data_IF_662021992635
#
_entry.id   IF_662021992635
#
_cell.length_a   1.000
_cell.length_b   1.000
_cell.length_c   1.000
_cell.angle_alpha   90.00
_cell.angle_beta   90.00
_cell.angle_gamma   90.00
#
_symmetry.space_group_name_H-M   'P 1'
#
loop_
_entity.id
_entity.type
_entity.pdbx_description
1 polymer ?
#
# COMPACT_ATOMS: atom_id res chain seq x y z
N UNK A 1 14.11 -27.83 3.84
CA UNK A 1 12.94 -28.42 4.27
C UNK A 1 12.59 -27.71 5.16
N UNK A 2 12.91 -27.75 6.66
CA UNK A 2 12.38 -27.45 7.78
C UNK A 2 12.07 -25.86 7.61
N UNK A 3 12.82 -24.97 7.26
CA UNK A 3 13.27 -23.34 7.34
C UNK A 3 11.98 -22.81 6.46
N UNK A 4 12.13 -23.70 5.30
CA UNK A 4 11.13 -23.53 3.64
C UNK A 4 9.87 -23.40 4.41
N UNK A 5 8.98 -24.05 5.21
CA UNK A 5 8.16 -24.67 5.68
C UNK A 5 7.59 -23.23 6.87
N UNK A 6 8.92 -22.71 7.98
CA UNK A 6 8.88 -22.28 8.66
C UNK A 6 8.56 -20.65 8.02
N UNK A 7 9.02 -20.34 7.05
CA UNK A 7 9.13 -19.07 5.88
C UNK A 7 7.49 -18.90 5.44
N UNK A 8 6.60 -20.09 5.06
CA UNK A 8 5.61 -20.15 3.81
C UNK A 8 4.61 -19.89 5.30
N UNK A 9 4.57 -20.64 6.35
CA UNK A 9 3.54 -20.56 7.59
C UNK A 9 3.59 -19.51 8.28
N UNK A 10 4.21 -18.55 8.48
CA UNK A 10 4.78 -17.13 8.92
C UNK A 10 4.03 -16.13 8.12
N UNK A 11 4.58 -16.26 6.26
CA UNK A 11 4.00 -15.17 5.46
C UNK A 11 2.51 -15.31 5.35
N UNK A 12 2.21 -16.39 5.57
CA UNK A 12 1.08 -17.19 5.19
C UNK A 12 0.42 -16.35 5.93
N UNK A 13 -0.18 -16.77 7.61
CA UNK A 13 -0.07 -15.89 8.50
C UNK A 13 -0.19 -14.31 8.95
N UNK A 14 0.94 -13.87 7.87
CA UNK A 14 0.92 -11.98 8.13
C UNK A 14 0.03 -11.92 7.13
N UNK A 15 0.01 -12.64 5.68
CA UNK A 15 -0.68 -12.37 4.70
C UNK A 15 -2.46 -12.19 4.94
N UNK A 16 -3.07 -13.52 5.83
CA UNK A 16 -4.29 -13.47 5.95
C UNK A 16 -4.50 -12.65 7.44
N UNK A 17 -3.48 -11.75 8.24
CA UNK A 17 -3.90 -11.03 9.19
C UNK A 17 -3.92 -9.39 8.24
N UNK A 18 -3.31 -9.40 7.14
CA UNK A 18 -3.79 -8.03 6.35
C UNK A 18 -4.62 -8.24 5.89
N UNK A 19 -4.98 -8.79 5.53
CA UNK A 19 -6.15 -8.84 4.27
C UNK A 19 -7.40 -8.88 5.30
N UNK A 20 -7.52 -9.22 6.78
CA UNK A 20 -8.81 -9.20 7.83
C UNK A 20 -8.66 -7.53 7.17
N UNK A 21 -7.75 -7.19 8.14
CA UNK A 21 -7.71 -5.42 8.43
C UNK A 21 -7.93 -5.02 7.16
N UNK A 22 -7.65 -5.55 5.88
CA UNK A 22 -7.80 -4.94 4.65
C UNK A 22 -9.89 -4.96 4.83
N UNK A 23 -10.52 -6.03 4.99
CA UNK A 23 -11.70 -6.43 4.59
C UNK A 23 -12.36 -5.15 5.68
N UNK A 24 -12.14 -4.66 6.71
CA UNK A 24 -12.29 -4.41 8.06
C UNK A 24 -12.14 -2.91 7.19
N UNK A 25 -11.27 -2.35 6.87
CA UNK A 25 -11.13 -0.84 6.72
C UNK A 25 -12.87 -0.80 5.44
N UNK A 26 -12.66 -1.71 4.59
CA UNK A 26 -14.11 -1.69 3.51
C UNK A 26 -14.74 -1.28 4.20
N UNK A 27 -15.41 -2.32 5.63
CA UNK A 27 -16.73 -1.36 6.49
C UNK A 27 -16.92 -0.80 6.73
N UNK A 28 -15.67 0.25 7.65
CA UNK A 28 -15.52 1.08 8.08
C UNK A 28 -15.19 2.74 7.17
N UNK A 29 -14.53 2.49 6.25
CA UNK A 29 -14.14 3.66 5.17
C UNK A 29 -14.98 4.25 3.98
N UNK A 30 -15.07 5.43 3.78
CA UNK A 30 -15.56 5.20 2.24
C UNK A 30 -15.16 4.83 1.67
N UNK A 31 -15.94 4.17 0.00
CA UNK A 31 -14.88 3.66 -0.87
C UNK A 31 -14.22 3.89 -1.81
N UNK A 32 -14.18 5.45 -1.60
CA UNK A 32 -13.52 6.45 -2.33
C UNK A 32 -11.45 6.12 -1.63
N UNK A 33 -11.56 6.06 -0.23
CA UNK A 33 -10.16 6.12 1.02
C UNK A 33 -9.61 4.83 0.74
N UNK A 34 -10.65 3.67 0.62
CA UNK A 34 -10.43 2.28 0.36
C UNK A 34 -9.26 2.31 -0.72
N UNK A 35 -9.72 2.53 -2.00
CA UNK A 35 -9.44 2.82 -3.63
C UNK A 35 -8.19 3.34 -3.14
N UNK A 36 -7.99 4.67 -2.85
CA UNK A 36 -6.47 5.21 -2.59
C UNK A 36 -5.47 4.35 -1.45
N UNK A 37 -5.94 3.44 -0.90
CA UNK A 37 -4.63 2.80 -0.34
C UNK A 37 -4.27 1.50 -1.03
N UNK A 38 -5.28 1.52 -2.00
CA UNK A 38 -4.83 0.38 -2.83
C UNK A 38 -3.70 0.82 -3.62
N UNK A 39 -3.60 2.27 -3.86
CA UNK A 39 -2.79 2.70 -4.86
C UNK A 39 -1.36 3.07 -4.19
N UNK A 40 -0.94 2.82 -2.80
CA UNK A 40 -0.08 3.13 -1.86
C UNK A 40 0.56 1.86 -1.94
N UNK A 41 0.31 0.77 -2.51
CA UNK A 41 0.63 -0.56 -2.43
C UNK A 41 1.51 -0.73 -3.84
N UNK A 42 1.44 0.19 -4.42
CA UNK A 42 2.33 0.67 -5.53
C UNK A 42 3.69 1.66 -5.40
N UNK A 43 3.94 2.28 -4.48
CA UNK A 43 4.82 2.82 -3.82
C UNK A 43 5.56 1.96 -3.50
N UNK A 44 5.17 0.92 -1.90
CA UNK A 44 6.05 -0.18 -1.24
C UNK A 44 6.58 -1.22 -2.89
N UNK A 45 5.70 -1.27 -3.79
CA UNK A 45 6.01 -2.29 -4.58
C UNK A 45 7.30 -1.76 -5.55
N UNK A 46 7.72 -0.44 -6.29
CA UNK A 46 8.90 0.20 -6.18
C UNK A 46 9.61 0.28 -5.03
N UNK A 47 9.74 0.40 -3.83
CA UNK A 47 10.62 0.52 -2.96
C UNK A 47 10.98 -0.90 -2.69
N UNK A 48 9.93 -2.06 -2.27
CA UNK A 48 10.51 -3.59 -2.39
C UNK A 48 11.15 -4.14 -3.69
N UNK A 49 11.10 -3.66 -5.14
CA UNK A 49 11.45 -3.85 -6.01
C UNK A 49 12.98 -2.97 -6.27
N UNK A 50 13.06 -1.87 -5.65
CA UNK A 50 14.59 -1.33 -5.74
C UNK A 50 15.40 -2.05 -4.43
N UNK A 51 15.24 -2.61 -3.88
CA UNK A 51 15.53 -2.81 -2.10
C UNK A 51 16.15 -4.08 -2.51
N UNK A 52 14.87 -5.17 -3.01
CA UNK A 52 15.61 -6.51 -3.50
C UNK A 52 15.73 -6.94 -4.28
N UNK A 53 15.25 -6.33 -5.19
CA UNK A 53 15.52 -6.75 -6.65
C UNK A 53 16.30 -6.04 -7.33
N UNK A 54 17.18 -4.84 -6.34
CA UNK A 54 18.19 -3.93 -7.04
C UNK A 54 17.73 -3.17 -8.63
N UNK A 55 16.58 -3.44 -8.73
CA UNK A 55 15.79 -2.60 -9.56
C UNK A 55 15.84 -1.43 -10.12
N UNK A 56 16.86 -1.03 -10.75
CA UNK A 56 16.60 0.70 -10.39
C UNK A 56 15.42 1.26 -11.66
N UNK A 57 14.78 1.75 -10.86
CA UNK A 57 13.56 2.56 -11.52
C UNK A 57 14.15 3.89 -12.50
N UNK A 58 13.72 3.61 -13.68
CA UNK A 58 13.78 4.21 -15.01
C UNK A 58 12.95 6.03 -14.57
N UNK A 59 13.25 6.74 -15.90
CA UNK A 59 12.73 7.92 -15.61
C UNK A 59 11.28 7.37 -15.52
N UNK A 60 10.26 6.98 -16.17
CA UNK A 60 9.21 6.72 -16.06
C UNK A 60 8.31 6.39 -14.47
N UNK A 61 9.00 5.23 -14.04
CA UNK A 61 8.60 4.93 -12.90
C UNK A 61 9.04 5.96 -11.57
N UNK A 62 9.89 7.36 -11.63
CA UNK A 62 10.04 8.76 -10.64
C UNK A 62 8.40 9.31 -11.06
N UNK A 63 8.30 9.30 -12.16
CA UNK A 63 7.13 10.36 -13.11
C UNK A 63 5.54 9.75 -12.48
N UNK A 64 5.91 8.02 -12.19
CA UNK A 64 4.54 7.14 -12.03
C UNK A 64 4.52 7.70 -10.40
N UNK A 65 5.65 7.63 -9.61
CA UNK A 65 6.00 7.28 -8.27
C UNK A 65 5.37 8.75 -7.22
N UNK A 66 5.73 10.01 -8.05
CA UNK A 66 5.83 11.40 -7.86
C UNK A 66 3.83 11.36 -8.36
N UNK A 67 3.65 11.19 -9.17
CA UNK A 67 1.52 10.92 -9.11
C UNK A 67 1.39 10.78 -8.58
N UNK A 68 1.23 9.16 -7.72
CA UNK A 68 0.76 8.30 -6.43
C UNK A 68 1.25 9.43 -5.61
N UNK A 69 2.23 9.69 -5.35
CA UNK A 69 2.42 10.92 -3.70
C UNK A 69 1.62 11.81 -3.67
N UNK A 70 1.24 12.35 -4.93
CA UNK A 70 0.44 13.64 -5.17
C UNK A 70 -1.01 13.16 -4.72
N UNK A 71 -1.22 12.32 -5.56
CA UNK A 71 -2.25 11.68 -5.22
C UNK A 71 -3.17 11.39 -4.12
N UNK A 72 -2.33 11.03 -3.33
CA UNK A 72 -2.29 10.44 -2.12
C UNK A 72 -2.12 11.75 -1.00
N UNK A 73 -1.50 12.57 -1.09
CA UNK A 73 -1.31 14.05 -0.43
C UNK A 73 -3.37 14.90 -1.06
N UNK A 74 -3.49 14.70 -1.78
CA UNK A 74 -4.87 15.38 -2.38
C UNK A 74 -5.76 14.62 -1.95
N UNK A 75 -5.93 13.33 -1.20
CA UNK A 75 -6.72 12.54 -0.89
C UNK A 75 -6.65 12.90 0.93
N UNK A 76 -5.74 13.14 1.49
CA UNK A 76 -5.53 13.38 2.72
C UNK A 76 -6.27 15.06 3.28
N UNK A 77 -5.43 16.00 1.85
CA UNK A 77 -6.37 17.46 2.13
C UNK A 77 -7.46 17.19 1.96
N UNK A 78 -8.13 16.46 1.11
CA UNK A 78 -9.70 16.79 1.22
C UNK A 78 -10.61 15.96 2.03
N UNK A 79 -9.56 14.98 3.11
CA UNK A 79 -10.27 14.08 3.87
C UNK A 79 -10.49 15.50 5.18
N UNK A 80 -8.87 16.42 5.54
CA UNK A 80 -9.19 17.49 6.21
C UNK A 80 -10.29 18.12 6.17
N UNK A 81 -10.62 18.74 4.72
CA UNK A 81 -11.77 20.13 4.09
C UNK A 81 -13.12 19.23 4.49
N UNK A 82 -13.03 18.10 4.47
CA UNK A 82 -14.44 17.44 4.75
C UNK A 82 -14.45 17.00 6.32
N UNK A 83 -13.86 17.83 7.39
CA UNK A 83 -14.07 17.94 8.29
C UNK A 83 -14.11 16.56 9.44
N UNK A 84 -13.37 15.83 8.85
CA UNK A 84 -13.49 14.46 9.72
C UNK A 84 -11.99 13.41 10.11
N UNK A 85 -11.07 14.86 10.24
CA UNK A 85 -10.19 15.15 11.30
C UNK A 85 -10.01 16.20 11.84
N UNK A 86 -9.96 16.09 13.46
CA UNK A 86 -9.81 17.91 14.29
C UNK A 86 -8.52 17.48 14.44
#
# INVERSE_FOLDING_TARGET
SVKDYLILFVSSFFLSLGYIFSIATIKVALVSVTSTFRYSVIIWGILYGYFFFNEIPKTNTYIGAVMIVISGLIIISRQKQLGKIK
#
